data_IF_157103943056
#
_entry.id   IF_157103943056
#
_cell.length_a   1.000
_cell.length_b   1.000
_cell.length_c   1.000
_cell.angle_alpha   90.00
_cell.angle_beta   90.00
_cell.angle_gamma   90.00
#
_symmetry.space_group_name_H-M   'P 1'
#
loop_
_entity.id
_entity.type
_entity.pdbx_description
1 polymer ?
#
# COMPACT_ATOMS: atom_id res chain seq x y z
N UNK A 1 -17.86 -22.45 13.98
CA UNK A 1 -17.81 -21.16 14.07
C UNK A 1 -17.49 -20.39 12.73
N UNK A 2 -18.47 -19.81 12.49
CA UNK A 2 -19.06 -18.96 11.37
C UNK A 2 -17.78 -17.85 11.25
N UNK A 3 -16.83 -18.24 9.68
CA UNK A 3 -16.06 -16.98 9.45
C UNK A 3 -17.05 -16.33 9.14
N UNK A 4 -16.66 -14.53 9.52
CA UNK A 4 -17.62 -13.91 8.69
C UNK A 4 -17.26 -13.64 7.77
N UNK A 5 -18.18 -13.69 6.78
CA UNK A 5 -17.98 -13.58 4.60
C UNK A 5 -17.38 -12.57 4.44
N UNK A 6 -17.53 -11.69 5.08
CA UNK A 6 -16.94 -9.61 5.06
C UNK A 6 -15.41 -9.68 5.39
N UNK A 7 -14.37 -10.84 5.66
CA UNK A 7 -13.26 -11.05 6.03
C UNK A 7 -12.43 -10.86 4.61
N UNK A 8 -12.24 -11.29 3.29
CA UNK A 8 -11.74 -11.66 2.44
C UNK A 8 -12.31 -10.20 1.43
N UNK A 9 -10.76 -9.99 0.77
CA UNK A 9 -10.88 -9.19 -0.10
C UNK A 9 -11.62 -9.66 -1.78
N UNK A 10 -12.34 -8.62 -2.46
CA UNK A 10 -13.01 -8.99 -3.27
C UNK A 10 -11.72 -9.11 -4.47
N UNK A 11 -10.97 -8.67 -4.33
CA UNK A 11 -9.81 -9.26 -4.86
C UNK A 11 -9.45 -10.60 -5.01
N UNK A 12 -9.38 -10.85 -3.52
CA UNK A 12 -9.26 -12.49 -3.58
C UNK A 12 -10.18 -13.69 -4.80
N UNK A 13 -11.02 -12.89 -5.11
CA UNK A 13 -11.85 -13.53 -6.42
C UNK A 13 -11.49 -13.30 -7.81
N UNK A 14 -10.56 -12.95 -8.00
CA UNK A 14 -9.75 -11.81 -9.17
C UNK A 14 -11.08 -10.95 -10.35
N UNK A 15 -10.60 -11.06 -11.58
CA UNK A 15 -10.97 -10.72 -12.04
C UNK A 15 -12.03 -9.16 -11.61
N UNK A 16 -10.49 -8.22 -11.32
CA UNK A 16 -10.95 -6.86 -10.69
C UNK A 16 -10.92 -5.66 -11.74
N UNK A 17 -10.84 -4.78 -11.73
CA UNK A 17 -9.88 -3.71 -12.07
C UNK A 17 -9.41 -2.67 -11.70
N UNK A 18 -8.23 -2.03 -11.78
CA UNK A 18 -7.35 -1.04 -10.88
C UNK A 18 -7.92 0.39 -11.40
N UNK A 19 -8.24 1.00 -10.50
CA UNK A 19 -8.40 2.22 -9.95
C UNK A 19 -7.02 2.99 -9.31
N UNK A 20 -6.70 3.88 -9.95
CA UNK A 20 -5.45 4.61 -9.14
C UNK A 20 -5.86 6.28 -8.97
N UNK A 21 -5.40 6.34 -7.61
CA UNK A 21 -5.29 7.86 -6.97
C UNK A 21 -4.35 8.21 -7.57
N UNK A 22 -4.49 9.76 -7.49
CA UNK A 22 -3.23 11.10 -7.97
C UNK A 22 -2.15 10.48 -7.41
N UNK A 23 -2.47 10.62 -5.81
CA UNK A 23 -0.89 10.20 -5.26
C UNK A 23 -0.38 9.04 -5.36
N UNK A 24 -0.85 8.07 -5.55
CA UNK A 24 -0.15 6.55 -5.95
C UNK A 24 0.73 6.80 -7.30
N UNK A 25 -0.66 7.60 -8.25
CA UNK A 25 0.57 7.66 -9.32
C UNK A 25 1.60 8.70 -9.46
N UNK A 26 1.63 9.68 -8.11
CA UNK A 26 2.87 10.40 -8.47
C UNK A 26 3.92 9.88 -7.86
N UNK A 27 3.71 9.08 -6.48
CA UNK A 27 5.12 8.24 -5.85
C UNK A 27 5.58 7.38 -6.86
N UNK A 28 4.50 6.82 -7.79
CA UNK A 28 4.83 5.80 -8.61
C UNK A 28 6.12 6.14 -9.69
N UNK A 29 5.23 7.46 -10.53
CA UNK A 29 6.26 7.89 -10.86
C UNK A 29 7.40 8.65 -10.42
N UNK A 30 7.50 9.10 -9.40
CA UNK A 30 8.50 9.24 -8.96
C UNK A 30 9.74 8.42 -8.51
N UNK A 31 9.02 7.15 -8.10
CA UNK A 31 9.87 5.79 -8.26
C UNK A 31 10.81 5.61 -9.44
N UNK A 32 9.82 5.28 -10.61
CA UNK A 32 10.37 4.92 -12.28
C UNK A 32 11.41 5.88 -12.93
N UNK A 33 11.50 7.54 -11.83
CA UNK A 33 12.05 8.29 -11.82
C UNK A 33 13.61 7.68 -11.67
N UNK A 34 13.45 7.85 -9.71
CA UNK A 34 14.74 7.16 -9.25
C UNK A 34 14.97 5.23 -9.57
N UNK A 35 14.55 4.84 -10.45
CA UNK A 35 14.87 3.89 -11.64
C UNK A 35 15.68 3.81 -12.45
N UNK A 36 15.85 5.24 -12.93
CA UNK A 36 16.50 5.62 -14.20
C UNK A 36 17.97 5.55 -13.93
N UNK A 37 18.93 5.23 -14.11
CA UNK A 37 20.40 5.07 -13.58
C UNK A 37 20.62 6.73 -14.10
N UNK A 38 21.25 7.26 -13.63
CA UNK A 38 22.35 8.80 -13.64
C UNK A 38 23.60 8.46 -14.95
N UNK A 39 24.02 6.97 -14.10
CA UNK A 39 24.91 6.35 -14.71
C UNK A 39 24.92 5.44 -14.73
N UNK A 40 25.26 4.82 -16.57
CA UNK A 40 25.41 3.40 -16.87
C UNK A 40 26.34 2.21 -16.80
N UNK A 41 26.78 2.78 -15.93
CA UNK A 41 27.85 1.94 -15.47
C UNK A 41 27.53 1.53 -13.32
N UNK A 42 26.32 1.64 -12.99
CA UNK A 42 26.08 1.79 -11.64
C UNK A 42 25.29 0.40 -11.35
N UNK A 43 26.05 -0.27 -11.07
CA UNK A 43 25.55 -2.30 -11.60
C UNK A 43 24.64 -2.29 -9.92
N UNK A 44 23.23 -1.24 -10.19
CA UNK A 44 22.31 -0.61 -9.00
C UNK A 44 21.07 -2.01 -9.83
N UNK A 45 20.22 -2.51 -9.99
CA UNK A 45 19.18 -2.94 -10.80
C UNK A 45 18.10 -2.59 -9.79
N UNK A 46 18.29 -1.65 -8.55
CA UNK A 46 17.83 -2.32 -7.58
C UNK A 46 16.52 -1.61 -7.18
N UNK A 47 15.31 -1.34 -7.31
CA UNK A 47 14.30 -1.00 -7.53
C UNK A 47 13.20 -1.21 -8.28
N UNK A 48 13.56 -2.29 -9.38
CA UNK A 48 12.79 -3.36 -10.29
C UNK A 48 12.12 -4.43 -10.05
N UNK A 49 12.66 -5.42 -9.52
CA UNK A 49 12.25 -6.65 -8.60
C UNK A 49 11.18 -6.15 -7.36
N UNK A 50 11.48 -4.83 -6.55
CA UNK A 50 9.90 -4.91 -5.68
C UNK A 50 9.08 -3.97 -5.80
N UNK A 51 8.95 -3.08 -7.24
CA UNK A 51 7.58 -2.82 -7.91
C UNK A 51 7.11 -3.95 -8.80
N UNK A 52 7.98 -4.99 -9.51
CA UNK A 52 7.45 -5.44 -10.02
C UNK A 52 7.13 -6.62 -9.34
N UNK A 53 7.43 -6.91 -8.15
CA UNK A 53 6.53 -8.06 -6.86
C UNK A 53 5.16 -7.28 -6.63
N UNK A 54 4.79 -5.51 -6.58
CA UNK A 54 3.75 -5.11 -6.13
C UNK A 54 2.84 -5.11 -7.71
N UNK A 55 3.36 -4.97 -8.66
CA UNK A 55 2.75 -5.25 -10.41
C UNK A 55 2.16 -6.50 -10.72
N UNK A 56 3.41 -7.61 -9.97
CA UNK A 56 2.69 -8.50 -10.13
C UNK A 56 1.14 -8.99 -9.63
N UNK A 57 1.44 -8.95 -8.28
CA UNK A 57 0.75 -9.00 -6.90
C UNK A 57 -0.62 -8.41 -7.62
N UNK A 58 -0.58 -6.88 -8.32
CA UNK A 58 -1.44 -6.18 -8.41
C UNK A 58 -2.70 -6.54 -9.98
N UNK A 59 -1.79 -7.64 -10.83
CA UNK A 59 -2.13 -7.76 -11.82
C UNK A 59 -2.58 -9.35 -11.79
N UNK A 60 -2.70 -10.12 -10.60
CA UNK A 60 -2.99 -11.32 -9.98
C UNK A 60 -4.75 -10.88 -9.79
N UNK A 61 -5.03 -9.76 -9.39
CA UNK A 61 -6.03 -9.35 -9.24
C UNK A 61 -7.45 -9.60 -10.06
N UNK A 62 -6.67 -8.56 -11.17
CA UNK A 62 -6.75 -9.03 -12.42
C UNK A 62 -7.45 -9.78 -13.31
N UNK A 63 -6.45 -10.83 -13.03
CA UNK A 63 -6.58 -12.46 -13.37
C UNK A 63 -7.24 -13.54 -12.38
N UNK A 64 -6.34 -13.99 -11.41
CA UNK A 64 -7.19 -15.34 -11.10
C UNK A 64 -7.22 -14.75 -9.01
N UNK A 65 -7.29 -13.73 -9.06
CA UNK A 65 -7.07 -13.38 -7.95
C UNK A 65 -5.70 -13.40 -6.78
N UNK A 66 -6.19 -12.75 -5.76
CA UNK A 66 -4.64 -12.71 -5.20
C UNK A 66 -4.16 -13.87 -4.21
N UNK A 67 -3.12 -14.09 -3.98
CA UNK A 67 -2.76 -15.25 -3.33
C UNK A 67 -3.11 -14.84 -1.11
N UNK A 68 -3.24 -16.12 -0.46
CA UNK A 68 -3.30 -15.56 0.38
C UNK A 68 -2.25 -14.27 1.31
N UNK A 69 -1.21 -14.50 0.92
CA UNK A 69 -0.47 -13.76 1.52
C UNK A 69 0.52 -12.71 0.85
N UNK A 70 -0.50 -12.59 -0.01
CA UNK A 70 0.09 -10.96 -0.96
C UNK A 70 -0.61 -9.97 -0.14
N UNK A 71 -1.49 -10.04 0.34
CA UNK A 71 -1.79 -8.93 1.25
C UNK A 71 -2.48 -9.11 2.76
N UNK A 72 -2.31 -7.72 3.31
CA UNK A 72 -3.13 -8.13 4.94
C UNK A 72 -3.72 -6.60 5.04
N UNK A 73 -4.50 -6.60 6.53
CA UNK A 73 -4.96 -5.66 6.77
C UNK A 73 -3.74 -4.51 7.58
N UNK A 74 -3.53 -3.38 7.19
CA UNK A 74 -2.68 -3.12 7.78
C UNK A 74 -2.37 -2.77 9.25
N UNK A 75 -1.14 -3.23 9.77
CA UNK A 75 -1.21 -2.83 11.48
C UNK A 75 -0.81 -1.31 12.15
N UNK A 76 -1.75 -1.19 13.10
CA UNK A 76 -1.13 -0.02 14.02
C UNK A 76 -2.82 0.87 14.15
N UNK A 77 -3.47 0.17 14.81
CA UNK A 77 -4.86 0.89 14.99
C UNK A 77 -4.68 1.40 16.15
N UNK A 78 -5.18 2.44 16.04
CA UNK A 78 -6.04 3.56 16.44
C UNK A 78 -6.81 4.76 15.99
N UNK A 79 -7.50 4.54 14.49
CA UNK A 79 -7.58 5.97 13.63
C UNK A 79 -9.18 6.10 13.94
N UNK A 80 -9.62 7.18 14.97
CA UNK A 80 -10.75 7.39 15.33
C UNK A 80 -11.25 8.31 14.04
N UNK A 81 -12.30 7.34 13.14
CA UNK A 81 -13.04 7.79 11.68
C UNK A 81 -14.39 7.28 12.20
N UNK A 82 -15.58 7.94 12.09
CA UNK A 82 -16.58 7.12 11.55
C UNK A 82 -16.64 6.54 10.68
N UNK A 83 -17.21 5.33 10.29
CA UNK A 83 -17.28 4.27 9.10
C UNK A 83 -16.14 4.26 8.16
N UNK A 84 -14.87 4.69 8.56
CA UNK A 84 -13.65 3.99 7.73
C UNK A 84 -13.67 3.25 6.63
N UNK A 85 -13.23 3.35 5.28
CA UNK A 85 -12.83 2.47 4.74
C UNK A 85 -12.07 1.79 4.86
N UNK A 86 -12.71 0.50 4.53
CA UNK A 86 -11.55 -1.22 4.71
C UNK A 86 -10.12 -0.38 3.78
N UNK A 87 -9.24 -1.05 4.65
CA UNK A 87 -7.93 -0.80 3.92
C UNK A 87 -6.87 -2.19 3.72
N UNK A 88 -6.12 -2.49 3.00
CA UNK A 88 -5.51 -3.42 2.31
C UNK A 88 -4.39 -2.95 2.28
N UNK A 89 -3.28 -3.83 2.45
CA UNK A 89 -1.27 -3.34 2.20
C UNK A 89 -0.75 -4.38 1.70
N UNK A 90 -0.23 -4.13 0.26
CA UNK A 90 0.82 -5.08 -0.60
C UNK A 90 1.84 -4.84 -0.16
N UNK A 91 3.01 -5.82 0.24
CA UNK A 91 3.85 -5.28 0.66
C UNK A 91 5.29 -6.31 -0.32
N UNK A 92 6.48 -4.97 0.08
CA UNK A 92 7.69 -5.33 -0.92
C UNK A 92 8.64 -4.96 -0.65
N UNK A 93 9.68 -5.52 -0.29
CA UNK A 93 11.10 -5.17 0.25
C UNK A 93 12.00 -4.82 -1.29
N UNK A 94 12.33 -3.78 -1.00
CA UNK A 94 13.66 -3.39 -1.84
C UNK A 94 15.25 -4.08 -1.62
N UNK A 95 16.47 -3.66 -2.67
CA UNK A 95 17.53 -4.15 -1.99
C UNK A 95 17.61 -3.16 -1.28
N UNK A 96 19.05 -4.16 -0.34
CA UNK A 96 19.44 -2.91 0.47
C UNK A 96 20.96 -1.89 0.64
N UNK A 97 20.35 -0.92 0.55
CA UNK A 97 20.82 0.56 0.50
C UNK A 97 21.75 0.67 1.54
N UNK A 98 22.91 1.20 1.62
CA UNK A 98 24.11 1.17 2.36
C UNK A 98 23.72 2.67 3.19
N UNK A 99 23.25 3.65 2.20
CA UNK A 99 23.28 5.02 2.69
C UNK A 99 21.47 5.31 3.66
N UNK A 100 20.89 4.37 3.06
CA UNK A 100 19.33 4.42 3.80
C UNK A 100 19.43 3.10 5.07
N UNK A 101 21.14 2.09 5.07
CA UNK A 101 20.69 1.68 6.39
C UNK A 101 20.18 0.17 6.50
N UNK A 102 19.85 0.18 5.05
CA UNK A 102 19.26 -1.29 4.77
C UNK A 102 18.55 -1.36 3.30
N UNK A 103 17.36 -2.00 3.42
CA UNK A 103 16.53 -2.12 2.47
C UNK A 103 15.41 -1.04 2.32
N UNK A 104 14.75 -0.29 1.62
CA UNK A 104 13.59 -0.13 1.30
C UNK A 104 12.13 -0.93 1.89
N UNK A 105 10.91 -0.69 2.75
CA UNK A 105 10.03 -1.45 2.69
C UNK A 105 9.05 -0.40 1.72
N UNK A 106 8.52 -1.09 0.76
CA UNK A 106 7.31 -0.69 0.12
C UNK A 106 6.02 -0.89 0.54
N UNK A 107 4.74 0.08 0.20
CA UNK A 107 3.48 -0.71 0.83
C UNK A 107 2.80 0.28 -0.29
N UNK A 108 1.93 -0.76 -0.77
CA UNK A 108 0.37 0.19 -1.74
C UNK A 108 -0.52 0.00 -1.01
N UNK A 109 -1.47 0.79 -0.74
CA UNK A 109 -2.26 1.18 -0.08
C UNK A 109 -3.60 0.90 -0.54
N UNK A 110 -4.63 0.31 -0.41
CA UNK A 110 -5.52 -0.15 -1.44
C UNK A 110 -6.52 -0.12 -0.85
N UNK A 111 -7.99 -0.17 -1.38
CA UNK A 111 -9.51 0.06 -1.01
C UNK A 111 -10.09 -1.35 -1.99
N UNK A 112 -11.83 -0.84 -1.43
CA UNK A 112 -12.55 -1.90 -2.08
C UNK A 112 -13.71 -0.64 -2.78
N UNK A 113 -13.86 0.41 -3.24
CA UNK A 113 -14.95 1.09 -3.48
C UNK A 113 -16.04 0.16 -4.02
N UNK A 114 -17.63 0.58 -3.26
CA UNK A 114 -18.72 -0.24 -3.69
C UNK A 114 -19.17 -0.17 -5.13
N UNK A 115 -18.25 -0.50 -6.12
CA UNK A 115 -18.65 -0.58 -7.22
C UNK A 115 -18.33 -2.18 -8.25
N UNK A 116 -18.67 -2.67 -9.16
CA UNK A 116 -18.31 -3.52 -9.33
C UNK A 116 -16.84 -3.95 -9.90
N UNK A 117 -16.58 -4.88 -9.29
CA UNK A 117 -15.24 -5.31 -9.36
C UNK A 117 -14.27 -4.42 -9.58
N UNK A 118 -14.01 -2.99 -8.97
CA UNK A 118 -13.21 -2.21 -8.95
C UNK A 118 -12.09 -2.04 -7.26
N UNK A 119 -10.78 -2.27 -7.53
CA UNK A 119 -9.98 -1.83 -6.47
C UNK A 119 -9.59 -0.37 -6.64
N UNK A 120 -9.51 0.00 -5.47
CA UNK A 120 -8.39 1.50 -6.00
C UNK A 120 -7.05 1.44 -5.28
N UNK A 121 -5.98 1.66 -6.23
CA UNK A 121 -4.51 2.25 -4.98
C UNK A 121 -4.75 3.85 -4.80
N UNK A 122 -4.76 3.31 -4.07
CA UNK A 122 -4.46 4.79 -2.93
C UNK A 122 -3.14 5.43 -2.66
N UNK A 123 -2.46 4.72 -2.36
CA UNK A 123 -1.39 4.92 -1.51
C UNK A 123 -0.11 4.35 -1.98
N UNK A 124 0.57 4.54 -2.70
CA UNK A 124 2.43 4.10 -2.66
C UNK A 124 3.16 4.71 -1.76
N UNK A 125 4.03 3.96 -0.82
CA UNK A 125 4.80 4.66 0.44
C UNK A 125 5.84 4.02 0.38
N UNK A 126 7.23 4.40 0.67
CA UNK A 126 8.42 3.38 1.64
C UNK A 126 8.64 3.93 2.79
N UNK A 127 9.28 2.75 3.59
CA UNK A 127 10.15 3.71 5.02
C UNK A 127 11.44 2.76 4.60
N UNK A 128 12.33 3.58 4.94
CA UNK A 128 13.96 3.05 4.79
C UNK A 128 14.06 2.52 6.22
N UNK A 129 15.10 1.69 6.42
CA UNK A 129 15.57 0.92 7.57
C UNK A 129 16.03 2.47 8.63
N UNK A 130 16.83 3.18 8.23
CA UNK A 130 17.27 4.35 9.28
C UNK A 130 15.29 5.04 9.62
N UNK A 131 14.73 5.41 9.17
CA UNK A 131 12.92 5.35 9.25
C UNK A 131 12.74 4.53 10.01
N UNK A 132 12.63 3.76 9.92
CA UNK A 132 12.32 2.48 11.11
C UNK A 132 13.02 2.39 12.32
N UNK A 133 14.33 2.46 12.19
CA UNK A 133 15.15 2.78 13.98
C UNK A 133 15.06 4.00 14.29
N UNK A 134 14.29 4.93 13.99
CA UNK A 134 14.51 6.22 14.49
C UNK A 134 13.62 6.20 15.66
N UNK A 135 14.32 6.29 16.80
CA UNK A 135 13.25 6.47 18.22
C UNK A 135 13.52 7.91 18.63
N UNK A 136 12.49 8.61 19.12
CA UNK A 136 12.95 9.57 19.80
C UNK A 136 13.27 9.08 21.41
N UNK A 137 14.17 10.19 21.56
CA UNK A 137 14.30 9.73 23.42
C UNK A 137 13.49 9.57 24.56
N UNK A 138 12.19 9.95 23.84
CA UNK A 138 10.87 10.34 24.51
C UNK A 138 9.43 9.58 24.55
N UNK A 139 9.50 8.72 23.45
CA UNK A 139 8.52 7.62 23.13
C UNK A 139 8.29 6.65 23.32
N UNK A 140 7.53 5.69 23.92
CA UNK A 140 7.98 4.41 24.74
C UNK A 140 7.15 3.68 23.39
N UNK A 141 6.92 3.80 22.59
CA UNK A 141 5.91 3.60 20.94
C UNK A 141 7.24 3.87 19.47
N UNK A 142 7.93 2.77 19.15
CA UNK A 142 8.52 3.20 17.81
C UNK A 142 7.97 4.40 16.89
N UNK A 143 8.36 5.34 16.24
CA UNK A 143 7.71 6.24 15.62
C UNK A 143 7.50 5.56 13.87
N UNK A 144 7.93 4.28 13.82
CA UNK A 144 7.49 3.34 12.64
C UNK A 144 5.85 3.26 12.78
N UNK A 145 5.59 3.05 14.04
CA UNK A 145 3.96 2.93 14.12
C UNK A 145 2.80 3.76 14.26
N UNK A 146 3.52 5.20 14.70
CA UNK A 146 3.44 6.37 14.10
C UNK A 146 3.06 6.64 12.39
N UNK A 147 3.88 6.80 11.81
CA UNK A 147 4.24 7.02 10.63
C UNK A 147 3.07 5.67 9.88
N UNK A 148 2.81 4.41 10.02
CA UNK A 148 1.99 3.68 9.83
C UNK A 148 0.68 4.57 9.93
N UNK A 149 0.88 4.80 11.09
CA UNK A 149 -0.80 5.19 11.50
C UNK A 149 -1.33 6.08 10.59
N UNK A 150 0.17 7.25 10.58
CA UNK A 150 -1.10 8.59 9.54
C UNK A 150 -0.67 8.02 7.65
N UNK A 151 0.00 7.24 7.41
CA UNK A 151 -0.30 6.69 6.06
C UNK A 151 -1.33 5.87 5.79
N UNK A 152 -1.59 4.92 6.94
CA UNK A 152 -3.43 4.62 6.80
C UNK A 152 -4.44 5.35 6.68
N UNK A 153 -4.09 6.37 7.45
CA UNK A 153 -4.82 7.54 7.87
C UNK A 153 -5.19 8.35 6.36
N UNK A 154 -4.20 8.69 5.97
CA UNK A 154 -4.29 9.41 4.38
C UNK A 154 -4.74 8.28 3.46
N UNK A 155 -4.47 7.38 3.18
CA UNK A 155 -4.87 6.29 2.47
C UNK A 155 -6.18 6.41 2.61
N UNK A 156 -7.10 6.30 3.47
CA UNK A 156 -8.43 6.02 4.21
C UNK A 156 -9.16 7.95 3.64
N UNK A 157 -8.84 8.89 3.89
CA UNK A 157 -8.97 10.29 3.60
C UNK A 157 -8.70 10.23 2.20
N UNK A 158 -8.04 9.84 1.54
CA UNK A 158 -8.26 9.36 -0.62
C UNK A 158 -9.25 8.51 -0.81
N UNK A 159 -9.21 7.47 0.05
CA UNK A 159 -10.22 7.06 -0.66
C UNK A 159 -11.74 6.99 -0.34
N UNK A 160 -12.07 7.70 0.63
CA UNK A 160 -13.14 8.75 0.85
C UNK A 160 -13.33 10.12 -0.04
N UNK A 161 -12.27 10.81 -0.36
CA UNK A 161 -12.13 11.46 -1.35
C UNK A 161 -12.73 11.01 -2.82
N UNK A 162 -12.15 10.57 -3.32
CA UNK A 162 -12.44 9.50 -4.23
C UNK A 162 -13.67 8.90 -4.85
N UNK A 163 -13.94 8.01 -3.70
CA UNK A 163 -15.62 7.64 -3.19
C UNK A 163 -16.51 8.78 -3.47
N UNK A 164 -16.26 9.95 -3.25
CA UNK A 164 -17.01 11.01 -2.95
C UNK A 164 -17.14 11.54 -4.27
N UNK A 165 -16.02 12.03 -5.11
CA UNK A 165 -15.76 12.28 -6.66
C UNK A 165 -16.95 11.40 -7.26
N UNK A 166 -16.15 10.09 -7.25
CA UNK A 166 -17.31 8.66 -7.93
C UNK A 166 -19.03 8.81 -7.95
N UNK A 167 -19.57 9.61 -6.66
CA UNK A 167 -20.72 9.14 -6.21
C UNK A 167 -21.22 7.46 -6.01
N UNK A 168 -19.86 7.34 -5.35
CA UNK A 168 -20.06 5.24 -4.79
C UNK A 168 -19.40 5.47 -3.10
N UNK A 169 -19.85 4.30 -2.57
CA UNK A 169 -19.75 4.35 -1.55
C UNK A 169 -18.53 3.30 -1.45
N UNK A 170 -18.07 2.77 0.08
CA UNK A 170 -16.74 2.32 -0.02
C UNK A 170 -17.12 1.08 0.89
N UNK A 171 -16.33 -0.26 1.07
CA UNK A 171 -16.40 -1.40 1.65
C UNK A 171 -16.18 -0.57 2.95
N UNK A 172 -16.83 -0.71 4.59
CA UNK A 172 -16.42 -0.09 5.69
C UNK A 172 -15.51 -1.49 6.32
N UNK A 173 -15.09 -0.65 7.48
CA UNK A 173 -13.61 -1.58 7.88
C UNK A 173 -14.59 -2.35 9.06
N UNK A 174 -14.41 -3.81 9.34
CA UNK A 174 -15.35 -4.62 9.72
C UNK A 174 -14.52 -4.60 11.48
#
# INVERSE_FOLDING_TARGET
MSRNPDSRSRGDDGNCSWEYAEPYLKERQKLEEERNPFDPDDPTPWEVDALALIDAIMAAAEGDGFDPDDYAAPMGRDVTQENPPWIGEIKSSGVPRKDEGGSREYRVYFAEPLVDRVLLAALLKYKTAKQMRASTRFAAKPLSSGRQTSDIATAMGIVRGWCNKCGVSYRPRG
#
